data_IF_107868135301
#
_entry.id   IF_107868135301
#
_cell.length_a   1.000
_cell.length_b   1.000
_cell.length_c   1.000
_cell.angle_alpha   90.00
_cell.angle_beta   90.00
_cell.angle_gamma   90.00
#
_symmetry.space_group_name_H-M   'P 1'
#
loop_
_entity.id
_entity.type
_entity.pdbx_description
1 polymer ?
#
# COMPACT_ATOMS: atom_id res chain seq x y z
N UNK A 1 -0.03 -47.71 -17.88
CA UNK A 1 -0.25 -46.07 -18.21
C UNK A 1 0.43 -44.97 -17.35
N UNK A 2 1.12 -44.57 -18.39
CA UNK A 2 2.16 -43.67 -17.40
C UNK A 2 1.36 -42.21 -16.82
N UNK A 3 0.85 -41.97 -15.40
CA UNK A 3 0.26 -40.54 -15.08
C UNK A 3 1.19 -39.91 -15.62
N UNK A 4 1.07 -38.68 -16.72
CA UNK A 4 1.73 -37.29 -16.91
C UNK A 4 2.03 -36.77 -15.23
N UNK A 5 2.86 -36.25 -14.88
CA UNK A 5 3.24 -36.07 -13.84
C UNK A 5 2.44 -34.59 -13.87
N UNK A 6 1.95 -34.12 -13.00
CA UNK A 6 1.43 -32.65 -13.00
C UNK A 6 1.52 -32.02 -11.38
N UNK A 7 2.11 -31.18 -12.10
CA UNK A 7 2.96 -29.92 -11.02
C UNK A 7 2.12 -28.22 -10.86
N UNK A 8 1.88 -28.41 -9.39
CA UNK A 8 0.91 -27.31 -9.22
C UNK A 8 1.89 -26.25 -8.19
N UNK A 9 2.15 -25.08 -9.47
CA UNK A 9 2.78 -24.09 -8.63
C UNK A 9 1.65 -23.05 -8.15
N UNK A 10 1.93 -22.82 -6.59
CA UNK A 10 1.16 -21.91 -5.76
C UNK A 10 2.25 -20.50 -5.78
N UNK A 11 1.73 -19.21 -6.20
CA UNK A 11 2.46 -18.09 -6.46
C UNK A 11 2.06 -17.15 -5.20
N UNK A 12 0.65 -17.42 -5.29
CA UNK A 12 0.26 -16.55 -4.03
C UNK A 12 -0.41 -17.46 -3.11
N UNK A 13 -0.23 -17.83 -1.91
CA UNK A 13 -0.69 -18.71 -0.95
C UNK A 13 -0.22 -18.67 0.53
N UNK A 14 -0.31 -19.50 1.12
CA UNK A 14 0.10 -20.11 2.29
C UNK A 14 1.60 -19.96 2.87
N UNK A 15 1.75 -21.22 1.82
CA UNK A 15 3.43 -21.48 1.48
C UNK A 15 3.49 -21.56 0.09
N UNK A 16 4.35 -20.67 -0.70
CA UNK A 16 4.87 -20.55 -2.35
C UNK A 16 5.26 -21.59 -2.61
N UNK A 17 5.29 -22.46 -3.09
CA UNK A 17 5.96 -23.90 -3.97
C UNK A 17 5.23 -24.55 -5.24
N UNK A 18 6.05 -25.60 -5.67
CA UNK A 18 5.70 -26.65 -6.48
C UNK A 18 5.46 -27.79 -5.74
N UNK A 19 3.96 -28.36 -5.56
CA UNK A 19 3.24 -29.34 -5.14
C UNK A 19 2.93 -30.41 -6.86
N UNK A 20 2.91 -31.45 -5.96
CA UNK A 20 2.85 -32.41 -6.70
C UNK A 20 1.38 -32.81 -7.09
N UNK A 21 0.79 -32.75 -5.82
CA UNK A 21 -0.72 -33.09 -5.84
C UNK A 21 -1.19 -32.31 -5.24
N UNK A 22 -2.83 -32.16 -5.60
CA UNK A 22 -3.87 -31.09 -5.63
C UNK A 22 -4.33 -31.17 -4.16
N UNK A 23 -4.01 -31.96 -3.86
CA UNK A 23 -4.59 -31.97 -1.68
C UNK A 23 -3.89 -31.20 -1.12
N UNK A 24 -1.97 -31.32 -1.36
CA UNK A 24 -1.17 -30.58 -1.01
C UNK A 24 -1.00 -28.85 -1.40
N UNK A 25 -1.43 -28.55 -2.34
CA UNK A 25 -1.55 -27.53 -3.06
C UNK A 25 -3.35 -26.74 -2.72
N UNK A 26 -4.41 -27.13 -2.56
CA UNK A 26 -5.16 -26.47 -2.20
C UNK A 26 -5.46 -26.24 -0.62
N UNK A 27 -4.58 -26.74 0.40
CA UNK A 27 -4.46 -26.58 1.64
C UNK A 27 -3.60 -25.45 1.95
N UNK A 28 -2.72 -24.68 1.50
CA UNK A 28 -1.73 -23.51 0.92
C UNK A 28 -2.80 -22.22 0.53
N UNK A 29 -3.67 -22.72 -0.53
CA UNK A 29 -4.37 -21.54 -0.86
C UNK A 29 -5.81 -21.28 -0.53
N UNK A 30 -6.96 -22.59 0.67
CA UNK A 30 -7.84 -22.38 0.53
C UNK A 30 -8.04 -21.02 1.82
N UNK A 31 -8.97 -20.79 1.93
CA UNK A 31 -9.17 -18.71 2.84
C UNK A 31 -7.96 -18.43 2.51
N UNK A 32 -7.00 -18.10 1.45
CA UNK A 32 -6.35 -16.85 1.11
C UNK A 32 -7.14 -15.82 0.48
N UNK A 33 -7.02 -14.62 0.69
CA UNK A 33 -7.33 -13.79 -0.49
C UNK A 33 -6.34 -13.20 -1.83
N UNK A 34 -6.69 -13.46 -2.99
CA UNK A 34 -6.08 -13.07 -3.65
C UNK A 34 -5.01 -14.04 -3.95
N UNK A 35 -5.57 -15.52 -4.04
CA UNK A 35 -4.77 -16.74 -4.15
C UNK A 35 -4.13 -17.16 -5.99
N UNK A 36 -2.88 -17.20 -6.14
CA UNK A 36 -1.99 -17.26 -7.54
C UNK A 36 -1.57 -18.49 -7.44
N UNK A 37 -2.35 -19.41 -8.16
CA UNK A 37 -1.70 -20.45 -8.79
C UNK A 37 -2.42 -20.99 -9.77
N UNK A 38 -1.54 -22.25 -10.46
CA UNK A 38 -1.88 -22.64 -11.86
C UNK A 38 -1.09 -24.45 -11.98
N UNK A 39 -1.26 -24.98 -12.78
CA UNK A 39 -1.18 -26.60 -13.20
C UNK A 39 -0.30 -26.35 -14.51
N UNK A 40 0.89 -27.23 -14.30
CA UNK A 40 1.85 -27.18 -15.46
C UNK A 40 1.89 -28.87 -15.72
N UNK A 41 2.33 -29.41 -16.62
CA UNK A 41 3.29 -29.93 -16.86
C UNK A 41 4.43 -30.61 -16.93
N UNK A 42 5.57 -29.57 -16.66
CA UNK A 42 6.94 -29.38 -16.54
C UNK A 42 7.17 -28.48 -14.79
N UNK A 43 7.85 -28.97 -14.41
CA UNK A 43 8.31 -28.32 -13.41
C UNK A 43 8.79 -27.12 -13.25
N UNK A 44 9.42 -27.05 -14.42
CA UNK A 44 10.50 -25.64 -15.14
C UNK A 44 9.65 -24.28 -15.29
N UNK A 45 8.47 -25.16 -16.01
CA UNK A 45 6.67 -23.94 -16.16
C UNK A 45 7.21 -23.34 -14.73
N UNK A 46 6.43 -24.39 -13.91
CA UNK A 46 5.98 -23.84 -12.52
C UNK A 46 6.62 -23.11 -11.70
N UNK A 47 8.14 -23.41 -11.73
CA UNK A 47 8.69 -22.41 -11.59
C UNK A 47 9.00 -21.40 -11.97
N UNK A 48 9.15 -20.77 -13.27
CA UNK A 48 8.52 -19.60 -14.03
C UNK A 48 7.64 -19.06 -13.88
N UNK A 49 6.37 -19.59 -13.14
CA UNK A 49 5.03 -18.90 -12.92
C UNK A 49 5.44 -18.78 -11.18
N UNK A 50 6.14 -18.79 -10.65
CA UNK A 50 6.34 -18.87 -9.19
C UNK A 50 7.11 -17.43 -9.72
N UNK A 51 8.29 -17.72 -9.78
CA UNK A 51 9.91 -16.49 -10.15
C UNK A 51 9.21 -15.10 -10.38
N UNK A 52 8.13 -15.27 -11.78
CA UNK A 52 7.47 -14.01 -12.26
C UNK A 52 6.59 -13.54 -11.34
N UNK A 53 5.65 -14.16 -10.26
CA UNK A 53 4.91 -13.95 -9.26
C UNK A 53 5.08 -13.26 -8.23
N UNK A 54 6.78 -13.50 -7.62
CA UNK A 54 7.59 -13.53 -6.81
C UNK A 54 8.43 -12.27 -6.73
N UNK A 55 8.63 -12.12 -8.11
CA UNK A 55 9.39 -10.91 -8.48
C UNK A 55 8.09 -9.44 -8.73
N UNK A 56 7.44 -9.92 -8.69
CA UNK A 56 6.18 -8.84 -8.67
C UNK A 56 5.94 -8.51 -7.46
N UNK A 57 6.17 -9.51 -6.42
CA UNK A 57 5.82 -8.92 -5.25
C UNK A 57 7.16 -8.61 -4.22
N UNK A 58 8.09 -8.49 -4.85
CA UNK A 58 9.68 -8.61 -4.00
C UNK A 58 9.55 -6.62 -3.62
N UNK A 59 8.80 -6.11 -4.51
CA UNK A 59 8.75 -4.58 -4.50
C UNK A 59 7.21 -4.24 -3.54
N UNK A 60 6.74 -5.18 -2.74
CA UNK A 60 6.03 -5.55 -1.53
C UNK A 60 6.13 -5.98 -0.83
N UNK A 61 6.33 -5.49 0.86
CA UNK A 61 6.19 -5.50 2.15
C UNK A 61 6.77 -7.08 2.87
N UNK A 62 7.75 -6.23 3.53
CA UNK A 62 8.58 -7.52 4.99
C UNK A 62 7.45 -7.42 6.00
N UNK A 63 7.57 -8.61 7.00
CA UNK A 63 6.52 -9.14 7.61
C UNK A 63 6.53 -8.36 8.95
N UNK A 64 5.12 -7.23 9.03
CA UNK A 64 4.69 -6.60 10.48
C UNK A 64 4.11 -8.19 11.08
N UNK A 65 4.51 -8.57 12.07
CA UNK A 65 4.07 -9.26 13.42
C UNK A 65 2.88 -8.76 13.67
N UNK A 66 1.82 -9.10 13.93
CA UNK A 66 0.26 -8.87 14.71
C UNK A 66 0.89 -8.96 16.10
N UNK A 67 0.75 -7.74 16.65
CA UNK A 67 0.23 -6.79 18.28
C UNK A 67 -0.63 -6.35 18.57
N UNK A 68 -1.78 -6.89 19.00
CA UNK A 68 -2.81 -6.33 20.05
C UNK A 68 -2.50 -5.03 20.86
N UNK A 69 -3.55 -4.22 20.76
CA UNK A 69 -3.83 -2.82 21.82
C UNK A 69 -3.10 -3.43 23.20
N UNK A 70 -2.53 -1.87 23.07
CA UNK A 70 -2.54 -1.10 24.47
C UNK A 70 -1.85 0.35 24.89
N UNK A 71 -2.05 1.01 24.89
CA UNK A 71 -1.24 2.60 24.82
C UNK A 71 -0.07 1.83 25.92
N UNK A 72 1.01 2.62 25.72
CA UNK A 72 1.86 3.84 26.73
C UNK A 72 2.31 4.72 26.59
N UNK A 73 2.38 6.18 26.60
CA UNK A 73 3.23 7.19 26.54
C UNK A 73 4.45 6.61 27.03
N UNK A 74 6.04 7.24 26.49
CA UNK A 74 7.12 7.03 27.08
C UNK A 74 8.37 8.14 25.90
N UNK A 75 8.85 8.82 26.70
CA UNK A 75 9.56 9.95 26.21
C UNK A 75 10.72 9.28 25.75
N UNK A 76 11.45 9.95 24.52
CA UNK A 76 12.75 10.11 23.93
C UNK A 76 14.10 9.42 25.11
N UNK A 77 14.94 8.39 24.27
CA UNK A 77 16.81 8.59 24.78
C UNK A 77 16.94 8.58 23.07
N UNK A 78 17.68 9.09 22.81
CA UNK A 78 18.91 9.68 21.41
C UNK A 78 19.91 8.04 21.56
N UNK A 79 20.24 7.49 20.40
CA UNK A 79 20.95 6.88 20.25
C UNK A 79 21.35 7.46 18.53
N UNK A 80 22.97 8.08 18.43
CA UNK A 80 24.11 8.06 17.46
C UNK A 80 24.35 6.77 16.79
N UNK A 81 24.08 6.75 15.43
CA UNK A 81 25.29 5.91 14.94
C UNK A 81 25.41 6.42 13.76
N UNK A 82 26.29 6.85 13.19
CA UNK A 82 27.08 7.60 12.25
C UNK A 82 26.67 6.97 10.46
N UNK A 83 26.46 8.53 10.29
CA UNK A 83 26.74 8.69 8.28
C UNK A 83 26.75 7.06 7.75
N UNK A 84 26.53 6.76 6.83
CA UNK A 84 26.27 6.48 5.33
C UNK A 84 26.05 7.39 4.53
N UNK A 85 26.95 8.11 3.72
CA UNK A 85 26.83 8.61 2.38
C UNK A 85 26.16 7.83 1.27
N UNK A 86 25.01 7.88 0.94
CA UNK A 86 24.21 7.45 0.00
C UNK A 86 22.71 7.30 0.15
N UNK A 87 22.10 9.01 -0.41
CA UNK A 87 22.10 8.66 -1.86
C UNK A 87 21.92 10.48 -2.45
N UNK A 88 22.26 11.15 -2.86
CA UNK A 88 22.02 12.48 -3.43
C UNK A 88 21.14 12.24 -4.58
N UNK A 89 20.67 11.49 -4.86
CA UNK A 89 19.62 11.38 -5.94
C UNK A 89 18.37 10.89 -5.40
N UNK A 90 17.60 12.44 -6.14
CA UNK A 90 17.75 13.42 -6.55
C UNK A 90 17.01 14.49 -6.38
N UNK A 91 17.41 16.36 -6.10
CA UNK A 91 16.75 16.85 -5.97
C UNK A 91 15.72 17.59 -6.82
N UNK A 92 15.18 16.65 -7.76
CA UNK A 92 14.42 17.20 -9.00
C UNK A 92 13.03 17.24 -8.69
N UNK A 93 12.76 16.37 -7.45
CA UNK A 93 10.88 15.92 -7.39
C UNK A 93 10.92 15.57 -5.93
N UNK A 94 9.23 15.80 -5.97
CA UNK A 94 8.76 15.58 -4.50
C UNK A 94 8.60 14.16 -4.34
N UNK A 95 8.38 13.05 -3.12
CA UNK A 95 7.95 11.85 -3.30
C UNK A 95 7.15 12.06 -1.97
N UNK A 96 5.88 11.60 -2.44
CA UNK A 96 4.59 11.67 -1.04
C UNK A 96 4.00 10.70 -1.14
N UNK A 97 4.21 9.50 0.45
CA UNK A 97 3.18 8.45 0.77
C UNK A 97 1.76 8.70 1.49
N UNK A 98 0.67 8.55 0.75
CA UNK A 98 -0.75 9.37 0.98
C UNK A 98 -1.43 7.58 1.53
N UNK A 99 -2.53 7.98 2.51
CA UNK A 99 -2.92 7.17 3.33
C UNK A 99 -4.19 7.45 3.67
N UNK A 100 -5.92 7.01 3.71
CA UNK A 100 -6.77 7.51 4.49
C UNK A 100 -7.16 6.14 4.73
N UNK A 101 -8.00 5.97 5.87
CA UNK A 101 -8.57 5.37 6.73
C UNK A 101 -9.34 5.60 7.47
N UNK A 102 -10.73 4.96 7.08
CA UNK A 102 -12.44 5.36 7.65
C UNK A 102 -12.60 3.21 8.63
N UNK A 103 -12.78 4.37 10.19
CA UNK A 103 -13.91 3.60 11.50
C UNK A 103 -15.23 3.66 10.87
N UNK A 104 -15.81 2.47 10.73
CA UNK A 104 -16.90 2.08 10.47
C UNK A 104 -17.66 2.86 9.36
N UNK A 105 -16.91 2.44 8.14
CA UNK A 105 -17.10 3.00 6.83
C UNK A 105 -18.58 2.37 6.31
N UNK A 106 -18.99 3.32 5.72
CA UNK A 106 -20.59 2.85 5.56
C UNK A 106 -21.91 3.22 6.19
N UNK A 107 -21.36 3.52 7.66
CA UNK A 107 -22.03 3.11 8.71
C UNK A 107 -22.73 4.79 10.00
N UNK A 108 -23.13 4.81 10.67
CA UNK A 108 -23.71 6.00 10.93
C UNK A 108 -22.71 5.40 12.27
N UNK A 109 -22.14 7.18 12.11
CA UNK A 109 -20.80 7.15 13.66
C UNK A 109 -19.49 6.93 12.72
N UNK A 110 -19.44 6.79 11.07
CA UNK A 110 -18.06 6.71 10.48
C UNK A 110 -17.44 7.87 11.53
N UNK A 111 -16.03 7.71 11.36
CA UNK A 111 -15.07 9.03 11.77
C UNK A 111 -13.70 7.86 10.58
N UNK A 112 -13.47 8.88 9.94
CA UNK A 112 -11.75 8.69 8.97
C UNK A 112 -10.78 9.88 8.91
N UNK A 113 -9.84 9.21 9.00
CA UNK A 113 -8.51 10.41 8.91
C UNK A 113 -7.66 9.82 7.83
N UNK A 114 -6.64 11.12 7.45
CA UNK A 114 -5.77 10.91 6.37
C UNK A 114 -4.58 10.94 6.61
N UNK A 115 -3.54 10.78 6.11
CA UNK A 115 -2.35 10.89 6.02
C UNK A 115 -1.17 10.96 5.23
N UNK A 116 -0.11 11.71 5.28
CA UNK A 116 1.01 12.23 4.45
C UNK A 116 2.01 12.18 4.56
N UNK A 117 3.20 11.05 4.00
CA UNK A 117 4.83 10.72 4.64
C UNK A 117 5.58 11.44 3.50
N UNK A 118 6.51 12.73 3.68
CA UNK A 118 7.54 13.03 2.79
C UNK A 118 8.62 12.55 3.21
N UNK A 119 8.86 10.91 2.68
CA UNK A 119 10.48 10.67 3.92
C UNK A 119 11.29 11.82 3.04
N UNK A 120 11.52 12.28 2.35
CA UNK A 120 12.73 13.26 2.10
C UNK A 120 12.58 14.68 3.14
N UNK A 121 11.39 14.80 3.44
CA UNK A 121 11.16 15.73 4.61
C UNK A 121 10.18 15.52 5.53
N UNK A 122 10.98 14.81 6.64
CA UNK A 122 10.31 14.50 7.82
C UNK A 122 9.59 15.56 8.62
N UNK A 123 9.83 16.58 8.25
CA UNK A 123 9.14 17.21 9.15
C UNK A 123 7.91 18.10 8.87
N UNK A 124 7.44 17.62 7.35
CA UNK A 124 6.48 17.80 6.43
C UNK A 124 5.29 16.60 6.90
N UNK A 125 5.46 16.23 7.89
CA UNK A 125 4.10 15.17 8.56
C UNK A 125 2.81 16.09 8.64
N UNK A 126 1.78 15.14 7.56
CA UNK A 126 0.24 16.10 7.34
C UNK A 126 -0.28 15.03 7.59
N UNK A 127 -0.69 15.37 8.76
CA UNK A 127 -2.28 14.11 9.39
C UNK A 127 -3.18 15.22 9.86
N UNK A 128 -4.27 14.56 9.76
CA UNK A 128 -5.40 14.86 10.61
C UNK A 128 -7.09 14.09 10.44
N UNK A 129 -8.18 14.18 11.11
CA UNK A 129 -9.46 14.05 11.36
C UNK A 129 -10.14 14.71 9.77
N UNK A 130 -10.77 13.56 9.15
CA UNK A 130 -11.41 13.97 8.13
C UNK A 130 -13.00 14.75 8.31
N UNK A 131 -12.76 15.97 8.98
CA UNK A 131 -14.15 17.03 9.58
C UNK A 131 -13.99 17.74 8.51
N UNK A 132 -14.83 17.71 7.22
CA UNK A 132 -15.50 18.83 6.30
C UNK A 132 -16.91 18.86 6.36
N UNK A 133 -17.06 20.49 6.66
CA UNK A 133 -18.85 20.84 6.09
C UNK A 133 -18.54 21.27 5.02
N UNK A 134 -20.35 20.82 4.73
CA UNK A 134 -20.89 21.32 3.02
C UNK A 134 -21.37 22.64 3.37
N UNK A 135 -22.03 22.89 2.30
CA UNK A 135 -22.41 24.40 1.99
C UNK A 135 -23.52 24.77 2.70
N UNK A 136 -24.33 23.28 3.10
CA UNK A 136 -25.60 23.84 4.20
C UNK A 136 -25.46 23.60 5.64
N UNK A 137 -23.91 23.87 5.86
CA UNK A 137 -23.55 24.05 6.93
C UNK A 137 -23.52 22.66 7.95
N UNK A 138 -23.68 21.90 7.28
CA UNK A 138 -23.79 20.23 8.00
C UNK A 138 -22.60 19.48 7.77
N UNK A 139 -21.76 18.94 8.82
CA UNK A 139 -21.36 17.85 8.80
C UNK A 139 -21.22 16.72 7.22
N UNK A 140 -20.62 17.04 6.29
CA UNK A 140 -20.30 15.67 5.89
C UNK A 140 -19.49 14.32 6.14
N UNK A 141 -20.55 13.24 6.00
CA UNK A 141 -20.46 12.06 6.21
C UNK A 141 -18.69 11.45 6.14
N UNK A 142 -18.05 11.00 6.73
CA UNK A 142 -16.74 10.66 5.76
C UNK A 142 -16.75 9.31 5.17
N UNK A 143 -16.10 9.09 4.33
CA UNK A 143 -15.80 7.77 4.14
C UNK A 143 -14.43 7.25 3.79
N UNK A 144 -13.70 5.90 3.54
CA UNK A 144 -12.47 5.79 3.29
C UNK A 144 -11.87 6.30 2.06
N UNK A 145 -13.31 6.45 1.03
CA UNK A 145 -12.70 6.41 -0.26
C UNK A 145 -12.25 8.33 0.03
N UNK A 146 -12.94 9.24 0.54
CA UNK A 146 -13.21 10.45 1.07
C UNK A 146 -11.33 10.63 1.59
N UNK A 147 -11.09 10.16 2.30
CA UNK A 147 -9.78 10.22 3.24
C UNK A 147 -8.71 9.95 2.21
N UNK A 148 -8.64 8.68 1.39
CA UNK A 148 -7.99 8.88 0.27
C UNK A 148 -7.45 10.26 -0.56
N UNK A 149 -8.52 11.02 -1.32
CA UNK A 149 -8.70 11.90 -1.84
C UNK A 149 -8.37 13.25 -1.25
N UNK A 150 -8.77 13.35 0.13
CA UNK A 150 -8.22 14.57 0.86
C UNK A 150 -6.71 13.90 1.20
N UNK A 151 -5.84 12.55 1.36
CA UNK A 151 -4.44 12.56 1.71
C UNK A 151 -4.06 13.21 0.42
N UNK A 152 -4.50 12.57 -0.69
CA UNK A 152 -3.66 13.08 -2.14
C UNK A 152 -3.81 14.71 -2.14
N UNK A 153 -5.07 15.12 -2.27
CA UNK A 153 -5.08 16.72 -2.24
C UNK A 153 -3.92 17.67 -1.32
N UNK A 154 -3.79 17.33 0.00
CA UNK A 154 -3.43 18.19 0.98
C UNK A 154 -1.98 17.61 0.90
N UNK A 155 -1.53 16.83 -0.06
CA UNK A 155 -0.15 16.62 -0.44
C UNK A 155 0.23 17.92 -1.23
N UNK A 156 -0.76 17.79 -2.44
CA UNK A 156 -0.72 18.50 -3.14
C UNK A 156 -0.62 20.41 -2.62
N UNK A 157 -1.65 20.48 -2.28
CA UNK A 157 -1.80 22.19 -1.12
C UNK A 157 -0.47 22.09 -0.74
N UNK A 158 0.04 21.21 0.00
CA UNK A 158 1.62 21.33 0.39
C UNK A 158 2.76 21.41 -0.55
N UNK A 159 2.76 21.17 -1.07
CA UNK A 159 3.42 20.85 -2.31
C UNK A 159 3.81 22.35 -2.89
N UNK A 160 2.39 22.65 -3.63
CA UNK A 160 2.13 24.35 -3.93
C UNK A 160 2.40 25.67 -2.91
N UNK A 161 2.41 25.01 -1.33
CA UNK A 161 2.74 26.33 -1.03
C UNK A 161 4.48 26.51 -0.69
N UNK A 162 5.30 25.43 -0.88
CA UNK A 162 6.44 25.53 -1.02
C UNK A 162 7.22 25.42 -1.80
N UNK A 163 6.05 25.02 -3.20
CA UNK A 163 7.13 25.40 -4.71
C UNK A 163 5.94 26.03 -5.25
N UNK A 164 5.73 27.37 -4.74
CA UNK A 164 4.11 28.28 -5.67
C UNK A 164 4.77 28.31 -7.56
N UNK A 165 5.94 28.05 -7.42
CA UNK A 165 6.60 27.87 -9.05
C UNK A 165 5.94 26.80 -9.82
N UNK A 166 5.79 25.63 -9.21
CA UNK A 166 5.71 24.05 -9.75
C UNK A 166 7.37 23.54 -10.17
N UNK A 167 7.66 23.95 -9.95
CA UNK A 167 9.38 23.47 -10.59
C UNK A 167 9.74 22.17 -10.78
N UNK A 168 9.28 21.77 -9.21
CA UNK A 168 9.61 19.96 -9.62
C UNK A 168 8.29 19.21 -9.61
N UNK A 169 8.64 17.81 -10.14
CA UNK A 169 7.46 16.69 -10.22
C UNK A 169 7.35 16.58 -9.32
N UNK A 170 5.91 16.36 -8.56
CA UNK A 170 5.24 15.77 -7.58
C UNK A 170 4.57 14.26 -7.74
N UNK A 171 5.38 13.08 -7.11
CA UNK A 171 5.30 11.35 -6.89
C UNK A 171 4.37 11.50 -6.02
N UNK A 172 3.02 11.08 -5.81
CA UNK A 172 2.05 10.56 -4.90
C UNK A 172 2.04 9.10 -4.97
N UNK A 173 2.46 8.40 -3.92
CA UNK A 173 2.16 6.76 -4.01
C UNK A 173 1.09 7.32 -2.71
N UNK A 174 0.05 6.00 -3.35
CA UNK A 174 -1.53 5.89 -2.96
C UNK A 174 -1.64 3.76 -2.95
N UNK A 175 -2.24 3.43 -2.18
CA UNK A 175 -2.73 2.26 -2.23
C UNK A 175 -4.77 2.16 -2.74
N UNK A 176 -4.84 2.89 -2.59
CA UNK A 176 -5.96 3.47 -3.14
C UNK A 176 -5.93 3.41 -4.75
N UNK A 177 -6.69 2.08 -5.30
CA UNK A 177 -6.96 1.87 -7.02
C UNK A 177 -7.78 2.86 -7.60
N UNK A 178 -8.74 2.85 -6.67
CA UNK A 178 -9.57 4.25 -6.61
C UNK A 178 -9.51 5.54 -7.16
N UNK A 179 -8.38 6.48 -6.07
CA UNK A 179 -7.87 7.51 -6.65
C UNK A 179 -6.70 7.65 -8.04
N UNK A 180 -6.12 6.10 -8.20
CA UNK A 180 -4.72 5.84 -8.82
C UNK A 180 -5.84 5.67 -10.36
N UNK A 181 -6.91 5.17 -10.84
CA UNK A 181 -7.82 5.29 -11.66
C UNK A 181 -8.42 6.43 -12.14
N UNK A 182 -9.04 7.09 -11.21
CA UNK A 182 -9.41 7.93 -11.15
C UNK A 182 -8.76 9.51 -12.29
N UNK A 183 -7.74 9.35 -11.41
CA UNK A 183 -6.66 10.52 -12.00
C UNK A 183 -5.97 9.87 -13.30
N UNK A 184 -5.86 9.02 -13.19
CA UNK A 184 -5.22 8.42 -14.62
C UNK A 184 -5.58 7.76 -15.69
N UNK A 185 -7.31 7.80 -15.81
CA UNK A 185 -7.75 6.82 -16.79
C UNK A 185 -9.14 7.32 -16.95
N UNK A 186 -10.15 7.63 -15.79
CA UNK A 186 -11.03 8.22 -15.92
C UNK A 186 -11.19 10.44 -15.99
N UNK A 187 -10.67 10.62 -15.73
CA UNK A 187 -10.71 12.00 -15.35
C UNK A 187 -10.14 12.93 -17.22
N UNK A 188 -8.87 12.09 -17.19
CA UNK A 188 -8.16 12.28 -18.92
C UNK A 188 -9.38 12.26 -20.12
#
# INVERSE_FOLDING_TARGET
MGTRARYYAVAVGRQIGIYTTWATAEQQIKGVSNAKFKKFASEQDAQAFISSHTQKQQETISPISRRTSSCNKRTLSEANIENDEKLSASNESYIVFCDGSALNNGKAGCKAGYACIFPDHPDWKIAGPLEEIGEDGRAIAPTNNRAEYVAALKALQHVNEVDPLQQKTLFIYSDSMLLIRSMTEWVT
#
